data_IF_163369916816
#
_entry.id   IF_163369916816
#
_cell.length_a   1.000
_cell.length_b   1.000
_cell.length_c   1.000
_cell.angle_alpha   90.00
_cell.angle_beta   90.00
_cell.angle_gamma   90.00
#
_symmetry.space_group_name_H-M   'P 1'
#
loop_
_entity.id
_entity.type
_entity.pdbx_description
1 polymer ?
#
# COMPACT_ATOMS: atom_id res chain seq x y z
N UNK A 1 17.97 -3.98 -4.91
CA UNK A 1 16.81 -4.43 -5.33
C UNK A 1 16.09 -4.02 -3.78
N UNK A 2 14.56 -3.76 -4.62
CA UNK A 2 14.05 -3.35 -3.26
C UNK A 2 13.60 -4.81 -2.23
N UNK A 3 14.07 -4.49 -0.93
CA UNK A 3 14.42 -5.76 -0.23
C UNK A 3 12.67 -5.61 0.50
N UNK A 4 11.42 -6.61 0.66
CA UNK A 4 10.23 -6.18 1.52
C UNK A 4 10.28 -6.11 3.17
N UNK A 5 11.68 -5.55 3.48
CA UNK A 5 11.69 -5.25 4.59
C UNK A 5 10.85 -3.86 5.60
N UNK A 6 10.26 -3.10 5.27
CA UNK A 6 9.67 -1.87 5.13
C UNK A 6 8.17 -1.74 4.83
N UNK A 7 7.42 -2.81 5.31
CA UNK A 7 6.14 -3.41 5.14
C UNK A 7 5.74 -2.85 3.82
N UNK A 8 6.38 -3.65 2.97
CA UNK A 8 6.20 -3.46 1.56
C UNK A 8 6.40 -4.73 1.01
N UNK A 9 4.96 -5.54 0.70
CA UNK A 9 5.05 -6.40 -0.02
C UNK A 9 4.74 -6.52 -1.52
N UNK A 10 5.93 -7.80 -2.23
CA UNK A 10 5.96 -7.63 -3.98
C UNK A 10 5.34 -8.58 -3.74
N UNK A 11 3.83 -8.49 -5.05
CA UNK A 11 2.76 -9.48 -5.48
C UNK A 11 3.44 -9.56 -6.82
N UNK A 12 4.17 -8.96 -7.80
CA UNK A 12 4.59 -9.08 -9.12
C UNK A 12 5.85 -8.83 -9.83
N UNK A 13 6.87 -9.65 -10.10
CA UNK A 13 7.63 -9.06 -10.83
C UNK A 13 7.77 -9.59 -12.39
N UNK A 14 8.33 -8.36 -13.34
CA UNK A 14 7.76 -8.65 -14.64
C UNK A 14 9.52 -8.59 -15.03
N UNK A 15 9.84 -9.32 -15.98
CA UNK A 15 11.06 -9.98 -16.43
C UNK A 15 11.30 -8.36 -17.33
N UNK A 16 10.34 -7.35 -17.44
CA UNK A 16 10.62 -6.28 -18.23
C UNK A 16 11.52 -4.71 -16.80
N UNK A 17 11.46 -5.25 -15.92
CA UNK A 17 11.73 -4.81 -14.19
C UNK A 17 10.64 -3.95 -13.75
N UNK A 18 9.05 -4.83 -13.88
CA UNK A 18 7.70 -3.53 -13.35
C UNK A 18 8.16 -4.39 -11.79
N UNK A 19 7.87 -3.89 -10.93
CA UNK A 19 7.14 -4.19 -9.69
C UNK A 19 5.95 -3.72 -9.07
N UNK A 20 5.22 -4.88 -8.86
CA UNK A 20 3.81 -4.44 -7.85
C UNK A 20 3.97 -4.42 -6.98
N UNK A 21 3.84 -3.85 -5.82
CA UNK A 21 4.04 -3.54 -4.50
C UNK A 21 2.72 -3.04 -3.82
N UNK A 22 2.87 -3.80 -2.22
CA UNK A 22 1.19 -2.89 -1.56
C UNK A 22 2.40 -2.82 -0.39
N UNK A 23 2.01 -1.42 0.01
CA UNK A 23 2.92 -0.87 1.39
C UNK A 23 1.79 -0.72 2.08
N UNK A 24 2.17 -1.02 3.45
CA UNK A 24 1.14 -0.75 4.82
C UNK A 24 1.93 0.14 5.75
N UNK A 25 1.38 1.59 6.17
CA UNK A 25 1.56 2.48 7.30
C UNK A 25 0.48 2.80 8.62
N UNK A 26 0.51 2.72 9.68
CA UNK A 26 -0.12 3.22 10.43
C UNK A 26 -0.75 4.73 10.38
N UNK A 27 -0.38 5.50 9.51
CA UNK A 27 -0.01 6.81 9.49
C UNK A 27 -0.42 7.15 7.93
N UNK A 28 -1.04 8.22 7.64
CA UNK A 28 -0.87 9.08 6.05
C UNK A 28 0.80 9.45 6.20
N UNK A 29 1.43 9.86 7.43
CA UNK A 29 2.50 10.75 7.15
C UNK A 29 3.42 9.40 6.86
N UNK A 30 3.20 8.33 7.63
CA UNK A 30 4.22 7.51 7.79
C UNK A 30 4.50 6.81 6.22
N UNK A 31 3.26 6.61 5.38
CA UNK A 31 2.68 6.36 4.06
C UNK A 31 3.40 6.89 3.09
N UNK A 32 3.42 8.45 2.98
CA UNK A 32 4.19 9.60 2.47
C UNK A 32 5.79 9.36 2.47
N UNK A 33 6.04 8.69 3.37
CA UNK A 33 7.79 9.10 3.92
C UNK A 33 8.45 7.28 3.11
N UNK A 34 7.56 6.36 3.43
CA UNK A 34 7.43 4.91 2.75
C UNK A 34 8.01 5.46 0.63
N UNK A 35 6.66 5.93 0.35
CA UNK A 35 6.44 6.25 -1.16
C UNK A 35 7.68 6.91 -1.68
N UNK A 36 8.00 8.25 -0.27
CA UNK A 36 9.16 8.71 -0.60
C UNK A 36 10.66 7.78 -0.79
N UNK A 37 10.97 7.13 0.17
CA UNK A 37 11.82 6.01 0.48
C UNK A 37 12.07 5.54 -0.98
N UNK A 38 10.78 4.51 -1.07
CA UNK A 38 10.65 3.72 -2.57
C UNK A 38 11.19 4.78 -3.55
N UNK A 39 10.85 5.91 -3.94
CA UNK A 39 11.33 6.30 -5.24
C UNK A 39 12.64 7.17 -4.83
N UNK A 40 13.11 6.69 -3.82
CA UNK A 40 14.78 7.55 -3.94
C UNK A 40 15.66 6.25 -3.93
N UNK A 41 14.89 5.22 -3.79
CA UNK A 41 16.19 3.78 -4.12
C UNK A 41 16.64 3.89 -5.72
N UNK A 42 17.77 3.56 -5.04
CA UNK A 42 18.72 3.32 -6.42
C UNK A 42 18.49 2.27 -7.57
N UNK A 43 17.75 2.40 -8.40
CA UNK A 43 17.41 1.92 -9.51
C UNK A 43 15.69 1.41 -9.74
N UNK A 44 15.31 2.45 -9.16
CA UNK A 44 13.90 2.74 -9.24
C UNK A 44 13.45 4.35 -10.41
N UNK A 45 13.21 3.37 -11.40
CA UNK A 45 13.12 4.69 -12.77
C UNK A 45 11.96 5.34 -12.87
N UNK A 46 11.23 4.71 -11.86
CA UNK A 46 9.89 5.47 -11.82
C UNK A 46 8.71 4.87 -11.01
N UNK A 47 7.94 5.45 -10.11
CA UNK A 47 7.14 4.95 -8.73
C UNK A 47 5.42 5.72 -9.40
N UNK A 48 4.94 4.59 -9.36
CA UNK A 48 3.40 5.33 -9.29
C UNK A 48 1.98 4.50 -8.42
N UNK A 49 1.90 5.27 -7.78
CA UNK A 49 -0.06 4.86 -6.29
C UNK A 49 -0.88 4.86 -7.01
N UNK A 50 -1.26 3.34 -8.01
CA UNK A 50 -2.52 2.59 -8.43
C UNK A 50 -3.52 2.80 -7.57
N UNK A 51 -4.04 2.42 -6.60
CA UNK A 51 -4.89 2.63 -5.50
C UNK A 51 -4.33 2.93 -4.10
N UNK A 52 -5.29 3.48 -3.22
CA UNK A 52 -4.87 3.88 -1.95
C UNK A 52 -6.47 3.21 -1.04
N UNK A 53 -5.99 2.58 0.16
CA UNK A 53 -7.23 2.60 1.08
C UNK A 53 -6.61 2.76 2.48
N UNK A 54 -7.54 3.74 3.29
CA UNK A 54 -7.76 4.31 4.45
C UNK A 54 -8.73 3.91 5.24
N UNK A 55 -8.24 2.30 6.13
CA UNK A 55 -9.36 2.37 7.14
C UNK A 55 -9.35 3.38 8.50
N UNK A 56 -10.24 4.09 8.14
CA UNK A 56 -10.12 4.99 9.13
C UNK A 56 -11.25 4.44 10.43
N UNK A 57 -10.56 5.05 11.93
CA UNK A 57 -11.48 4.16 13.20
C UNK A 57 -13.04 4.74 12.86
N UNK A 58 -13.55 5.49 12.00
CA UNK A 58 -14.89 5.46 11.76
C UNK A 58 -15.02 4.55 10.85
N UNK A 59 -14.63 4.23 9.83
CA UNK A 59 -15.27 3.01 9.20
C UNK A 59 -15.54 1.83 9.39
N UNK A 60 -14.40 1.51 10.91
CA UNK A 60 -14.51 0.32 11.38
C UNK A 60 -15.60 0.49 12.54
N UNK A 61 -16.23 1.13 12.49
CA UNK A 61 -17.62 1.48 13.86
C UNK A 61 -18.96 1.69 12.73
N UNK A 62 -18.87 1.18 11.76
CA UNK A 62 -20.03 1.14 11.01
C UNK A 62 -20.46 -0.01 10.95
N UNK A 63 -21.64 0.10 11.75
CA UNK A 63 -22.42 -1.44 12.20
C UNK A 63 -23.20 -1.43 10.86
N UNK A 64 -23.13 -2.82 10.55
CA UNK A 64 -23.54 -3.60 9.56
C UNK A 64 -24.79 -3.79 10.26
N UNK A 65 -25.95 -3.22 9.37
CA UNK A 65 -27.56 -3.26 9.71
C UNK A 65 -27.82 -4.86 9.28
N UNK A 66 -28.00 -6.05 9.96
CA UNK A 66 -28.31 -7.29 9.71
C UNK A 66 -29.36 -7.16 8.79
N UNK A 67 -29.46 -7.19 7.06
CA UNK A 67 -30.39 -7.40 6.73
C UNK A 67 -31.57 -8.37 6.82
N UNK A 68 -32.55 -8.00 7.46
CA UNK A 68 -33.59 -8.75 7.53
C UNK A 68 -34.04 -9.83 6.60
N UNK A 69 -33.23 -11.22 6.74
CA UNK A 69 -34.14 -12.32 5.98
C UNK A 69 -35.00 -12.94 6.76
N UNK A 70 -36.65 -12.31 6.89
CA UNK A 70 -37.57 -13.03 7.88
C UNK A 70 -38.99 -12.94 7.50
#
# INVERSE_FOLDING_TARGET
>A
ALAAGHGAEIHAVSDTGKLVVTLEAHSTGEMLERIAAVQGQDGVLASAMVYQHIDTLDSMNEEIDDVNGS
#
